data_IF_189950304019
#
_entry.id   IF_189950304019
#
_cell.length_a   1.000
_cell.length_b   1.000
_cell.length_c   1.000
_cell.angle_alpha   90.00
_cell.angle_beta   90.00
_cell.angle_gamma   90.00
#
_symmetry.space_group_name_H-M   'P 1'
#
loop_
_entity.id
_entity.type
_entity.pdbx_description
1 polymer ?
#
# COMPACT_ATOMS: atom_id res chain seq x y z
N UNK A 1 19.06 -3.19 29.23
CA UNK A 1 18.62 -3.95 27.66
C UNK A 1 18.91 -3.15 26.36
N UNK A 2 19.98 -2.69 25.62
CA UNK A 2 20.14 -2.62 24.75
C UNK A 2 18.92 -2.12 23.82
N UNK A 3 18.55 -1.50 23.19
CA UNK A 3 17.80 -0.89 22.22
C UNK A 3 18.03 -0.90 20.47
N UNK A 4 17.44 -1.31 19.69
CA UNK A 4 18.21 -0.83 18.55
C UNK A 4 16.82 -0.67 17.42
N UNK A 5 16.96 0.84 16.86
CA UNK A 5 15.43 0.93 15.99
C UNK A 5 16.30 1.15 14.26
N UNK A 6 14.97 0.45 13.98
CA UNK A 6 15.43 0.15 12.46
C UNK A 6 15.15 1.62 11.59
N UNK A 7 15.98 2.21 11.12
CA UNK A 7 16.49 3.29 10.20
C UNK A 7 15.46 3.23 8.71
N UNK A 8 14.64 2.07 8.45
CA UNK A 8 13.93 2.14 7.19
C UNK A 8 12.13 2.19 8.24
N UNK A 9 11.97 1.50 8.79
CA UNK A 9 10.39 1.85 9.29
C UNK A 9 10.23 2.05 10.80
N UNK A 10 11.37 2.48 11.51
CA UNK A 10 11.35 2.72 12.99
C UNK A 10 10.72 2.00 14.12
N UNK A 11 10.81 0.45 13.46
CA UNK A 11 10.66 -0.75 14.57
C UNK A 11 11.63 -0.50 15.81
N UNK A 12 11.46 -0.81 17.03
CA UNK A 12 12.32 -0.78 18.23
C UNK A 12 12.65 -2.15 18.65
N UNK A 13 13.92 -2.93 18.76
CA UNK A 13 14.26 -3.94 18.77
C UNK A 13 14.66 -4.25 20.30
N UNK A 14 14.52 -4.74 21.11
CA UNK A 14 15.23 -4.94 22.70
C UNK A 14 15.76 -6.36 22.81
N UNK A 15 17.09 -6.02 22.88
CA UNK A 15 18.26 -7.29 22.92
C UNK A 15 19.91 -6.77 22.82
N UNK A 16 20.85 -7.66 23.25
CA UNK A 16 21.89 -7.54 23.27
C UNK A 16 22.47 -7.29 21.83
N UNK A 17 21.74 -7.94 20.65
CA UNK A 17 21.91 -7.49 19.29
C UNK A 17 20.74 -7.24 18.06
N UNK A 18 20.91 -6.69 17.15
CA UNK A 18 20.02 -6.60 16.46
C UNK A 18 19.44 -7.31 15.39
N UNK A 19 17.76 -7.75 15.40
CA UNK A 19 17.53 -8.97 14.82
C UNK A 19 17.79 -8.96 13.13
N UNK A 20 18.09 -10.54 12.73
CA UNK A 20 18.22 -10.46 11.55
C UNK A 20 17.72 -10.06 10.19
N UNK A 21 16.25 -10.03 10.23
CA UNK A 21 15.17 -9.09 9.91
C UNK A 21 14.20 -8.54 10.30
N UNK A 22 13.95 -7.09 9.96
CA UNK A 22 13.36 -6.22 10.59
C UNK A 22 11.90 -7.17 10.47
N UNK A 23 10.99 -7.49 11.65
CA UNK A 23 10.04 -7.79 11.62
C UNK A 23 8.89 -7.18 10.76
N UNK A 24 8.70 -5.88 10.57
CA UNK A 24 7.75 -4.99 9.97
C UNK A 24 7.99 -4.99 8.15
N UNK A 25 9.45 -4.43 8.02
CA UNK A 25 9.79 -4.04 6.46
C UNK A 25 10.57 -4.97 6.32
N UNK A 26 11.01 -5.85 7.12
CA UNK A 26 11.90 -7.24 6.20
C UNK A 26 13.25 -6.87 5.99
N UNK A 27 13.97 -5.48 6.22
CA UNK A 27 15.24 -5.38 5.77
C UNK A 27 15.90 -6.06 7.02
N UNK A 28 17.72 -6.04 6.32
CA UNK A 28 18.61 -6.84 7.45
C UNK A 28 19.07 -6.28 9.00
N UNK A 29 19.51 -6.39 9.35
CA UNK A 29 20.32 -5.91 10.69
C UNK A 29 21.26 -5.03 10.21
N UNK A 30 21.91 -4.74 9.25
CA UNK A 30 22.79 -3.61 8.65
C UNK A 30 21.80 -2.14 8.58
N UNK A 31 20.65 -2.05 8.33
CA UNK A 31 19.63 -0.98 8.86
C UNK A 31 18.99 -0.59 10.38
N UNK A 32 19.86 -1.34 11.12
CA UNK A 32 19.68 -0.62 12.61
C UNK A 32 20.50 -0.04 13.33
N UNK A 33 20.07 0.96 14.38
CA UNK A 33 21.58 1.79 14.99
C UNK A 33 20.68 1.46 16.43
N UNK A 34 21.78 1.49 17.52
CA UNK A 34 21.50 1.16 19.06
C UNK A 34 20.98 2.47 19.67
N UNK A 35 19.98 2.64 20.16
CA UNK A 35 19.67 3.63 20.45
C UNK A 35 20.04 3.54 22.22
N UNK A 36 20.82 4.56 22.39
CA UNK A 36 21.84 4.75 23.39
C UNK A 36 20.70 6.22 24.84
N UNK A 37 20.21 5.42 25.51
CA UNK A 37 18.89 6.23 26.54
C UNK A 37 19.49 7.31 27.43
N UNK A 38 19.55 8.25 26.62
CA UNK A 38 20.43 9.30 27.95
C UNK A 38 19.77 9.53 28.93
N UNK A 39 19.48 9.62 30.06
CA UNK A 39 18.42 9.84 31.02
C UNK A 39 18.17 11.57 31.14
N UNK A 40 17.15 12.00 31.28
CA UNK A 40 16.95 13.38 31.66
C UNK A 40 16.72 14.65 30.24
N UNK A 41 15.22 14.72 30.85
CA UNK A 41 14.05 16.37 30.74
C UNK A 41 15.15 17.52 30.57
N UNK A 42 14.66 18.20 28.66
CA UNK A 42 13.85 19.54 29.58
C UNK A 42 13.69 20.45 27.91
N UNK A 43 12.56 21.24 27.77
CA UNK A 43 12.51 21.62 26.84
C UNK A 43 13.46 23.08 26.91
N UNK A 44 14.26 23.32 26.04
CA UNK A 44 13.99 24.69 25.31
C UNK A 44 14.72 24.56 24.15
N UNK A 45 15.10 25.35 22.99
CA UNK A 45 15.70 26.00 22.31
C UNK A 45 17.51 26.61 22.75
N UNK A 46 18.15 26.37 21.80
CA UNK A 46 19.41 26.85 21.25
C UNK A 46 20.45 26.49 21.01
N UNK A 47 21.63 26.75 19.53
CA UNK A 47 21.15 27.13 18.18
C UNK A 47 22.84 26.44 17.64
N UNK A 48 22.22 26.80 16.76
CA UNK A 48 23.61 26.90 15.50
C UNK A 48 24.91 25.96 15.27
N UNK A 49 25.19 25.06 14.45
CA UNK A 49 25.73 25.41 12.92
C UNK A 49 27.36 25.40 13.73
N UNK A 50 27.97 24.79 12.10
CA UNK A 50 27.75 23.59 11.26
C UNK A 50 29.52 23.13 10.81
N UNK A 51 29.06 21.72 10.42
CA UNK A 51 30.57 21.13 10.12
C UNK A 51 30.08 20.31 8.61
N UNK A 52 30.71 19.92 7.48
CA UNK A 52 30.31 19.46 6.55
C UNK A 52 30.63 18.18 6.43
N UNK A 53 29.49 17.38 5.46
CA UNK A 53 29.95 16.34 4.44
C UNK A 53 29.06 16.52 3.55
N UNK A 54 29.03 16.66 1.82
CA UNK A 54 28.49 16.22 0.72
C UNK A 54 26.99 16.49 0.50
N UNK A 55 26.62 17.75 -0.21
CA UNK A 55 25.64 18.10 -0.66
C UNK A 55 25.86 17.49 -1.79
N UNK A 56 24.66 16.51 -1.98
CA UNK A 56 23.66 15.72 -2.80
C UNK A 56 22.54 16.85 -3.37
N UNK A 57 22.53 17.40 -4.44
CA UNK A 57 21.82 18.48 -4.90
C UNK A 57 19.84 17.46 -4.33
N UNK A 58 19.79 17.56 -3.39
CA UNK A 58 18.20 17.58 -2.92
C UNK A 58 17.63 18.88 -3.84
N UNK A 59 17.16 18.70 -5.09
CA UNK A 59 15.94 19.34 -5.82
C UNK A 59 14.76 19.43 -5.38
N UNK A 60 14.43 20.83 -4.40
CA UNK A 60 13.28 21.22 -3.64
C UNK A 60 12.09 20.37 -3.94
N UNK A 61 11.52 19.35 -2.99
CA UNK A 61 10.45 18.63 -2.90
C UNK A 61 9.04 18.77 -3.70
N UNK A 62 9.02 18.87 -4.86
CA UNK A 62 7.73 18.89 -5.64
C UNK A 62 6.65 19.40 -4.42
N UNK A 63 5.53 20.50 -4.60
CA UNK A 63 4.20 20.34 -3.82
C UNK A 63 3.55 19.80 -3.77
N UNK A 64 3.52 18.53 -4.61
CA UNK A 64 2.76 17.49 -4.74
C UNK A 64 3.42 16.35 -3.81
N UNK A 65 4.53 16.31 -4.04
CA UNK A 65 5.13 15.18 -2.68
C UNK A 65 5.11 15.92 -1.17
N UNK A 66 5.20 16.80 -1.16
CA UNK A 66 5.13 17.35 0.53
C UNK A 66 3.55 17.21 0.18
N UNK A 67 2.49 17.55 -0.17
CA UNK A 67 0.88 17.05 0.06
C UNK A 67 1.19 15.92 0.15
N UNK A 68 1.19 15.08 -0.37
CA UNK A 68 1.09 13.10 -0.28
C UNK A 68 1.95 12.78 1.05
N UNK A 69 2.80 13.25 1.77
CA UNK A 69 3.43 13.02 3.12
C UNK A 69 2.79 13.85 4.08
N UNK A 70 2.28 15.64 3.98
CA UNK A 70 1.14 15.83 5.32
C UNK A 70 0.04 15.12 5.14
N UNK A 71 -0.35 14.95 4.39
CA UNK A 71 -2.16 14.70 4.44
C UNK A 71 -2.31 12.96 4.29
N UNK A 72 -1.02 12.42 4.28
CA UNK A 72 -0.83 10.76 4.21
C UNK A 72 -2.38 10.54 2.72
N UNK A 73 -1.86 11.18 1.69
CA UNK A 73 -2.82 10.60 0.79
C UNK A 73 -2.79 9.46 0.14
N UNK A 74 -1.37 8.33 -0.06
CA UNK A 74 -1.48 7.11 -0.17
C UNK A 74 -2.28 6.29 0.92
N UNK A 75 -2.33 6.34 1.89
CA UNK A 75 -3.07 5.75 3.02
C UNK A 75 -5.00 6.20 2.43
N UNK A 76 -5.02 7.46 2.28
CA UNK A 76 -6.03 7.35 2.14
C UNK A 76 -7.07 6.94 0.47
N UNK A 77 -5.83 6.78 -0.19
CA UNK A 77 -6.35 6.81 -1.58
C UNK A 77 -6.31 4.85 -1.52
N UNK A 78 -5.58 4.43 -1.16
CA UNK A 78 -5.42 2.85 -1.00
C UNK A 78 -7.07 2.32 -0.25
N UNK A 79 -7.55 3.32 0.44
CA UNK A 79 -9.22 2.57 0.99
C UNK A 79 -10.01 2.59 0.10
N UNK A 80 -10.27 3.58 -1.11
CA UNK A 80 -10.97 2.85 -2.28
C UNK A 80 -10.47 1.80 -2.69
N UNK A 81 -9.77 0.69 -3.57
CA UNK A 81 -10.12 -0.11 -4.12
C UNK A 81 -9.90 -1.38 -3.21
N UNK A 82 -9.50 -1.36 -1.73
CA UNK A 82 -9.95 -1.94 -0.87
C UNK A 82 -11.28 -2.30 -0.19
N UNK A 83 -11.95 -0.55 -0.18
CA UNK A 83 -13.47 -1.14 0.24
C UNK A 83 -14.72 -1.27 -0.90
N UNK A 84 -14.47 -0.71 -2.20
CA UNK A 84 -15.27 -0.79 -3.28
C UNK A 84 -14.88 -2.16 -3.79
N UNK A 85 -13.96 -2.78 -4.06
CA UNK A 85 -13.42 -4.07 -4.81
C UNK A 85 -14.59 -4.87 -4.63
N UNK A 86 -14.66 -5.24 -2.79
CA UNK A 86 -15.73 -6.45 -2.32
C UNK A 86 -16.51 -5.79 -2.05
N UNK A 87 -17.30 -4.54 -2.34
CA UNK A 87 -18.35 -4.33 -2.60
C UNK A 87 -18.82 -4.89 -4.23
N UNK A 88 -18.13 -4.47 -5.20
CA UNK A 88 -18.20 -4.73 -6.55
C UNK A 88 -18.48 -6.13 -6.42
N UNK A 89 -17.44 -7.12 -5.99
CA UNK A 89 -17.58 -8.65 -5.99
C UNK A 89 -19.11 -8.99 -4.94
N UNK A 90 -19.62 -8.35 -4.15
CA UNK A 90 -21.13 -9.08 -3.64
C UNK A 90 -21.67 -8.94 -5.32
N UNK A 91 -22.11 -7.30 -5.39
CA UNK A 91 -22.94 -7.10 -6.31
C UNK A 91 -23.04 -7.67 -7.44
N UNK A 92 -21.86 -8.21 -8.09
CA UNK A 92 -21.44 -8.99 -9.18
C UNK A 92 -21.90 -10.74 -9.01
N UNK A 93 -21.76 -11.48 -7.22
CA UNK A 93 -22.08 -12.08 -6.80
C UNK A 93 -23.42 -12.62 -7.74
N UNK A 94 -24.32 -11.85 -6.87
CA UNK A 94 -25.35 -11.27 -6.18
C UNK A 94 -25.86 -11.40 -8.22
N UNK A 95 -25.70 -10.59 -9.20
CA UNK A 95 -25.70 -10.67 -10.77
C UNK A 95 -25.90 -11.90 -10.81
N UNK A 96 -24.78 -12.59 -10.83
CA UNK A 96 -24.61 -13.97 -11.35
C UNK A 96 -25.47 -15.42 -11.06
N UNK A 97 -25.61 -15.22 -9.56
CA UNK A 97 -26.60 -16.16 -9.34
C UNK A 97 -28.18 -16.03 -9.27
N UNK A 98 -28.49 -14.17 -9.29
CA UNK A 98 -29.94 -13.93 -9.33
C UNK A 98 -30.56 -13.54 -11.01
N UNK A 99 -29.64 -12.92 -12.13
CA UNK A 99 -29.64 -12.53 -12.90
C UNK A 99 -30.32 -11.40 -12.65
N UNK A 100 -30.17 -10.46 -11.94
CA UNK A 100 -30.49 -8.73 -11.75
C UNK A 100 -29.62 -7.91 -12.28
N UNK A 101 -29.74 -7.44 -13.51
CA UNK A 101 -29.13 -6.32 -14.15
C UNK A 101 -28.75 -5.10 -13.92
N UNK A 102 -29.54 -4.96 -12.47
CA UNK A 102 -28.97 -3.60 -11.92
C UNK A 102 -27.74 -3.87 -10.90
N UNK A 103 -27.74 -5.01 -10.40
CA UNK A 103 -26.42 -5.19 -9.81
C UNK A 103 -25.51 -5.52 -10.64
N UNK A 104 -25.22 -6.04 -11.71
CA UNK A 104 -24.35 -5.99 -12.80
C UNK A 104 -23.70 -4.81 -13.28
N UNK A 105 -24.98 -3.72 -13.09
CA UNK A 105 -24.43 -2.37 -13.45
C UNK A 105 -23.38 -1.58 -12.38
N UNK A 106 -24.15 -1.99 -11.55
CA UNK A 106 -23.62 -1.83 -9.85
C UNK A 106 -22.03 -1.78 -10.02
N UNK A 107 -22.15 -3.40 -9.73
CA UNK A 107 -20.50 -3.99 -10.00
C UNK A 107 -19.74 -3.00 -11.29
N UNK A 108 -20.07 -2.85 -12.42
CA UNK A 108 -19.26 -2.38 -13.49
C UNK A 108 -18.63 -0.97 -13.24
N UNK A 109 -19.46 -0.20 -12.50
CA UNK A 109 -19.63 1.02 -12.21
C UNK A 109 -18.50 1.42 -11.28
N UNK A 110 -18.80 0.06 -10.44
CA UNK A 110 -17.65 0.52 -9.10
C UNK A 110 -16.30 -0.59 -9.50
N UNK A 111 -15.84 -1.06 -10.49
CA UNK A 111 -14.92 -1.45 -11.23
C UNK A 111 -14.11 -0.49 -12.02
N UNK A 112 -14.95 0.69 -12.65
CA UNK A 112 -14.19 1.78 -13.70
C UNK A 112 -14.18 2.73 -12.90
N UNK A 113 -15.06 2.62 -11.45
CA UNK A 113 -14.04 4.36 -10.35
C UNK A 113 -13.12 3.47 -9.90
N UNK A 114 -12.61 2.26 -9.61
CA UNK A 114 -11.84 1.54 -9.00
C UNK A 114 -10.36 2.27 -9.83
N UNK A 115 -10.43 1.24 -11.35
CA UNK A 115 -9.49 1.70 -12.40
C UNK A 115 -9.36 3.18 -12.59
N UNK A 116 -9.96 4.04 -12.63
CA UNK A 116 -9.46 5.34 -12.50
C UNK A 116 -8.92 6.31 -11.94
N UNK A 117 -8.87 5.10 -9.93
CA UNK A 117 -8.21 6.04 -9.31
C UNK A 117 -6.99 5.02 -8.61
N UNK A 118 -6.91 4.08 -9.89
CA UNK A 118 -5.22 2.97 -9.54
C UNK A 118 -4.43 3.87 -9.51
N UNK A 119 -4.40 4.81 -10.66
CA UNK A 119 -2.90 5.92 -10.94
C UNK A 119 -2.43 6.67 -10.03
N UNK A 120 -3.63 7.04 -9.07
CA UNK A 120 -3.44 7.90 -7.99
C UNK A 120 -2.51 7.25 -7.00
N UNK A 121 -3.25 5.86 -6.56
CA UNK A 121 -2.69 4.86 -5.83
C UNK A 121 -1.63 4.55 -5.94
N UNK A 122 -1.19 4.30 -7.27
CA UNK A 122 0.41 4.34 -7.50
C UNK A 122 0.87 5.29 -7.03
N UNK A 123 0.97 6.51 -8.07
CA UNK A 123 1.61 7.26 -7.71
C UNK A 123 1.86 7.49 -6.13
N UNK A 124 0.78 7.90 -5.50
CA UNK A 124 0.99 8.06 -3.97
C UNK A 124 1.67 6.79 -3.89
N UNK A 125 1.95 5.94 -3.87
CA UNK A 125 2.72 4.64 -3.24
C UNK A 125 4.03 4.28 -3.49
N UNK A 126 4.27 5.05 -4.32
CA UNK A 126 6.00 5.10 -5.15
C UNK A 126 6.39 6.52 -4.14
N UNK A 127 5.86 7.73 -3.80
CA UNK A 127 6.55 8.71 -3.15
C UNK A 127 6.55 8.37 -1.82
N UNK A 128 5.93 7.91 -1.01
CA UNK A 128 5.63 7.86 -0.11
C UNK A 128 7.22 6.00 0.50
N UNK A 129 6.77 4.93 -0.76
CA UNK A 129 8.19 3.94 -0.52
C UNK A 129 9.05 4.47 -1.03
N UNK A 130 9.59 5.69 -1.47
CA UNK A 130 10.82 6.43 -2.06
C UNK A 130 11.42 7.64 -0.63
N UNK A 131 10.38 8.01 -0.06
CA UNK A 131 10.81 8.98 0.84
C UNK A 131 10.40 8.44 2.32
N UNK A 132 9.46 7.46 3.01
CA UNK A 132 9.72 6.78 3.86
C UNK A 132 10.31 5.76 4.48
N UNK A 133 10.45 4.84 3.35
CA UNK A 133 11.28 3.56 3.26
C UNK A 133 12.57 3.74 2.40
N UNK A 134 13.18 5.07 1.95
CA UNK A 134 14.38 4.53 0.98
C UNK A 134 14.34 3.98 0.11
N UNK A 135 13.50 3.50 -0.45
CA UNK A 135 13.39 2.62 -1.90
C UNK A 135 14.05 1.45 -1.61
N UNK A 136 13.52 0.69 -0.12
CA UNK A 136 14.37 -0.57 0.56
C UNK A 136 13.46 -1.22 -0.60
N UNK A 137 14.36 -2.31 -1.14
CA UNK A 137 13.73 -3.66 -1.89
C UNK A 137 13.66 -4.77 -1.18
N UNK A 138 12.35 -4.96 -0.36
CA UNK A 138 12.01 -6.66 0.05
C UNK A 138 10.79 -7.15 -0.01
N UNK A 139 11.15 -7.98 0.28
CA UNK A 139 9.97 -9.23 -0.13
C UNK A 139 8.18 -8.25 -0.13
N UNK A 140 8.24 -7.57 1.77
CA UNK A 140 6.75 -6.77 1.83
C UNK A 140 6.35 -6.03 0.73
N UNK A 141 7.24 -5.15 0.15
CA UNK A 141 7.05 -3.88 -0.87
C UNK A 141 7.00 -4.53 -2.08
N UNK A 142 7.64 -5.41 -2.91
CA UNK A 142 7.78 -6.75 -3.78
C UNK A 142 6.16 -7.24 -4.28
N UNK A 143 5.88 -7.92 -2.50
CA UNK A 143 4.03 -8.50 -2.57
C UNK A 143 3.46 -7.42 -2.83
N UNK A 144 3.72 -6.07 -2.05
CA UNK A 144 2.82 -4.68 -2.34
C UNK A 144 2.30 -4.52 -4.02
N UNK A 145 3.73 -4.20 -4.70
CA UNK A 145 3.59 -4.14 -6.11
C UNK A 145 3.17 -4.80 -6.94
N UNK A 146 3.58 -6.27 -6.59
CA UNK A 146 2.54 -7.51 -7.26
C UNK A 146 1.11 -7.41 -7.58
N UNK A 147 0.63 -7.27 -6.03
CA UNK A 147 -0.57 -6.95 -5.68
C UNK A 147 -0.96 -5.51 -6.59
N UNK A 148 -0.80 -4.25 -6.59
CA UNK A 148 -1.05 -3.61 -7.60
C UNK A 148 -1.70 -4.10 -9.16
N UNK A 149 -0.01 -4.66 -9.83
CA UNK A 149 -0.21 -5.25 -11.03
C UNK A 149 -1.69 -6.31 -11.26
N UNK A 150 -1.74 -7.11 -10.34
CA UNK A 150 -2.72 -8.02 -10.28
C UNK A 150 -4.10 -7.36 -10.13
N UNK A 151 -4.26 -6.49 -9.32
CA UNK A 151 -5.30 -5.41 -9.38
C UNK A 151 -5.82 -4.53 -10.52
N UNK A 152 -4.52 -4.00 -11.17
CA UNK A 152 -4.76 -3.04 -12.38
C UNK A 152 -5.15 -4.73 -13.55
N UNK A 153 -4.58 -5.31 -13.73
CA UNK A 153 -4.28 -6.60 -14.77
C UNK A 153 -6.03 -7.08 -14.90
N UNK A 154 -6.00 -7.59 -13.81
CA UNK A 154 -7.79 -7.51 -13.90
C UNK A 154 -8.95 -6.72 -13.94
N UNK A 155 -8.55 -5.97 -13.29
CA UNK A 155 -9.25 -4.72 -14.19
C UNK A 155 -9.74 -4.40 -15.08
N UNK A 156 -8.85 -4.61 -16.04
CA UNK A 156 -8.47 -4.07 -17.31
C UNK A 156 -9.50 -5.44 -18.12
N UNK A 157 -8.98 -6.98 -17.56
CA UNK A 157 -9.83 -8.10 -18.23
C UNK A 157 -11.02 -7.95 -17.89
N UNK A 158 -11.74 -7.84 -16.74
CA UNK A 158 -12.74 -7.61 -16.19
C UNK A 158 -13.54 -6.34 -17.32
N UNK A 159 -13.20 -5.18 -17.42
CA UNK A 159 -13.84 -3.95 -18.18
C UNK A 159 -13.47 -4.36 -19.72
N UNK A 160 -12.48 -4.59 -20.13
CA UNK A 160 -12.57 -5.12 -21.64
C UNK A 160 -13.70 -6.07 -22.11
N UNK A 161 -13.47 -7.04 -20.93
CA UNK A 161 -14.29 -8.07 -21.58
C UNK A 161 -15.72 -8.26 -21.49
N UNK A 162 -16.50 -6.94 -20.43
CA UNK A 162 -17.40 -6.57 -20.25
C UNK A 162 -17.84 -5.31 -21.61
N UNK A 163 -16.84 -5.05 -22.09
CA UNK A 163 -17.10 -3.93 -22.74
C UNK A 163 -17.36 -5.08 -24.57
N UNK A 164 -17.22 -6.28 -24.73
CA UNK A 164 -17.15 -7.00 -25.81
C UNK A 164 -18.36 -7.80 -25.33
N UNK A 165 -19.33 -8.45 -24.50
CA UNK A 165 -20.27 -9.01 -23.37
C UNK A 165 -20.85 -8.23 -22.80
N UNK A 166 -21.87 -7.05 -23.12
CA UNK A 166 -22.59 -6.48 -22.13
C UNK A 166 -23.20 -7.37 -21.09
N UNK A 167 -23.59 -9.00 -21.51
CA UNK A 167 -24.13 -9.54 -20.74
C UNK A 167 -23.32 -10.53 -20.22
N UNK A 168 -22.04 -10.35 -20.29
CA UNK A 168 -21.47 -11.56 -19.04
C UNK A 168 -21.74 -12.02 -17.78
N UNK A 169 -22.68 -11.31 -16.93
CA UNK A 169 -23.01 -11.99 -15.94
C UNK A 169 -24.10 -12.95 -16.10
N UNK A 170 -24.96 -12.74 -17.09
CA UNK A 170 -25.87 -14.16 -17.67
C UNK A 170 -25.14 -14.71 -18.59
N UNK A 171 -23.72 -14.74 -19.28
CA UNK A 171 -23.27 -15.62 -20.52
C UNK A 171 -22.70 -17.12 -19.46
N UNK A 172 -22.69 -17.96 -20.42
CA UNK A 172 -21.64 -19.40 -19.72
C UNK A 172 -20.40 -18.74 -19.60
N UNK A 173 -19.84 -17.81 -19.26
CA UNK A 173 -18.73 -16.94 -18.86
C UNK A 173 -18.82 -16.44 -17.41
N UNK A 174 -19.65 -16.54 -16.97
CA UNK A 174 -20.17 -15.76 -16.02
C UNK A 174 -19.53 -16.48 -14.33
N UNK A 175 -18.86 -17.31 -14.18
CA UNK A 175 -18.22 -17.68 -13.07
C UNK A 175 -16.70 -17.53 -13.25
N UNK A 176 -16.18 -17.35 -14.55
CA UNK A 176 -14.80 -17.37 -15.01
C UNK A 176 -14.70 -15.80 -14.31
N UNK A 177 -16.10 -14.56 -14.89
CA UNK A 177 -15.74 -13.57 -14.65
C UNK A 177 -15.70 -12.79 -13.33
N UNK A 178 -16.70 -13.71 -12.81
CA UNK A 178 -16.61 -13.78 -10.67
C UNK A 178 -15.44 -14.57 -10.41
N UNK A 179 -14.61 -15.12 -10.64
CA UNK A 179 -13.42 -15.59 -10.01
C UNK A 179 -12.30 -14.72 -10.56
N UNK A 180 -12.39 -13.86 -12.07
CA UNK A 180 -11.17 -12.79 -12.47
C UNK A 180 -11.44 -11.77 -11.26
N UNK A 181 -12.57 -11.67 -11.32
CA UNK A 181 -13.07 -10.31 -9.97
C UNK A 181 -12.80 -11.30 -8.47
N UNK A 182 -12.34 -11.87 -7.68
CA UNK A 182 -12.54 -12.77 -6.86
C UNK A 182 -11.14 -12.37 -6.75
N UNK A 183 -10.22 -12.68 -7.45
CA UNK A 183 -8.79 -12.87 -7.65
C UNK A 183 -8.58 -11.08 -7.94
N UNK A 184 -9.20 -10.08 -8.26
CA UNK A 184 -8.89 -8.83 -8.23
C UNK A 184 -8.90 -8.42 -6.62
N UNK A 185 -9.81 -8.69 -6.20
CA UNK A 185 -9.84 -8.53 -4.87
C UNK A 185 -9.11 -9.34 -3.57
N UNK A 186 -8.62 -10.48 -4.40
CA UNK A 186 -7.42 -11.15 -3.18
C UNK A 186 -6.45 -10.52 -3.60
N UNK A 187 -5.51 -10.03 -4.68
CA UNK A 187 -4.35 -9.35 -4.62
C UNK A 187 -4.93 -7.55 -3.67
N UNK A 188 -6.13 -6.74 -4.07
CA UNK A 188 -6.72 -5.79 -3.11
C UNK A 188 -5.67 -6.04 -1.37
N UNK A 189 -6.79 -7.48 -1.16
CA UNK A 189 -6.63 -7.86 0.36
C UNK A 189 -5.29 -7.91 0.69
N UNK A 190 -4.49 -8.84 0.17
CA UNK A 190 -3.14 -9.43 0.06
C UNK A 190 -2.51 -7.79 0.35
N UNK A 191 -2.27 -7.19 -0.59
CA UNK A 191 -1.63 -5.89 -0.70
C UNK A 191 -1.78 -4.70 0.69
N UNK A 192 -3.14 -4.77 1.25
CA UNK A 192 -3.78 -4.09 2.11
C UNK A 192 -3.25 -4.98 3.01
N UNK A 193 -2.99 -5.99 3.60
CA UNK A 193 -2.42 -6.67 4.66
C UNK A 193 -1.32 -6.04 5.21
N UNK A 194 -0.12 -6.22 3.93
CA UNK A 194 1.34 -5.93 3.84
C UNK A 194 1.13 -4.18 4.21
N UNK A 195 0.28 -3.57 3.47
CA UNK A 195 0.50 -1.72 3.99
C UNK A 195 -0.12 -1.68 5.74
N UNK A 196 -1.42 -2.67 6.20
CA UNK A 196 -1.51 -2.42 8.02
C UNK A 196 0.18 -2.91 8.32
N UNK A 197 0.54 -4.04 7.96
CA UNK A 197 1.76 -4.15 8.60
C UNK A 197 2.80 -3.45 8.60
N UNK A 198 3.04 -2.86 7.56
CA UNK A 198 4.13 -1.74 7.67
C UNK A 198 3.58 -0.34 8.37
N UNK A 199 2.35 -0.42 8.79
CA UNK A 199 1.84 1.27 9.63
C UNK A 199 2.03 0.76 10.63
N UNK A 200 1.33 -0.35 11.53
CA UNK A 200 1.26 -0.98 12.93
C UNK A 200 2.02 -1.66 13.50
N UNK A 201 2.89 -2.22 12.51
CA UNK A 201 3.52 -3.58 12.85
C UNK A 201 5.12 -2.73 14.21
N UNK A 202 4.84 -1.19 14.02
CA UNK A 202 5.75 -1.17 14.82
C UNK A 202 4.91 -0.69 16.31
N UNK A 203 4.01 -0.75 16.31
CA UNK A 203 3.16 -0.28 17.51
C UNK A 203 3.13 -2.08 18.67
N UNK A 204 4.00 -2.94 18.25
CA UNK A 204 3.58 -4.11 19.17
C UNK A 204 5.04 -3.88 20.47
N UNK A 205 4.65 -3.10 21.40
CA UNK A 205 4.84 -3.17 22.66
C UNK A 205 5.18 -4.54 22.96
#
# INVERSE_FOLDING_TARGET
>A
MKKWECTVCGYIHEGETPPDECPVCGVGPEFFKEVVEKEEKTLTQAVLEPDSVAAEKQSKPSFFRKMVMKHHLHPIAVHTPNGVLPLALIFLAIATMFGLASFEQAAFYSLVFVLINMPFVIVTGIIVWQDRYKGAKTKVFGLKIGGAIIVVATLLALLIWRLVEPGVAASPGRWTYLLICLVCVAGAGISGHFGGKLVFGSRKH
#
